data_IF_215911611495
#
_entry.id   IF_215911611495
#
_cell.length_a   1.000
_cell.length_b   1.000
_cell.length_c   1.000
_cell.angle_alpha   90.00
_cell.angle_beta   90.00
_cell.angle_gamma   90.00
#
_symmetry.space_group_name_H-M   'P 1'
#
loop_
_entity.id
_entity.type
_entity.pdbx_description
1 polymer ?
#
# COMPACT_ATOMS: atom_id res chain seq x y z
N UNK A 1 35.29 53.96 7.15
CA UNK A 1 34.50 53.51 5.99
C UNK A 1 33.38 53.32 6.88
N UNK A 2 32.20 53.70 6.08
CA UNK A 2 30.79 53.34 7.09
C UNK A 2 30.33 52.14 6.70
N UNK A 3 30.24 51.21 7.90
CA UNK A 3 29.52 50.21 8.26
C UNK A 3 28.26 49.96 7.59
N UNK A 4 28.08 49.59 6.28
CA UNK A 4 27.15 49.01 6.07
C UNK A 4 26.49 48.06 6.16
N UNK A 5 25.26 48.24 7.50
CA UNK A 5 24.70 47.04 7.52
C UNK A 5 23.67 46.91 6.96
N UNK A 6 23.65 45.89 5.79
CA UNK A 6 22.55 45.35 4.81
C UNK A 6 21.71 44.97 6.13
N UNK A 7 20.51 45.79 5.98
CA UNK A 7 19.39 45.08 6.77
C UNK A 7 18.71 44.26 5.41
N UNK A 8 18.57 42.79 6.28
CA UNK A 8 17.74 41.62 5.73
C UNK A 8 16.57 41.86 5.71
N UNK A 9 15.82 42.27 4.55
CA UNK A 9 14.68 42.62 4.37
C UNK A 9 13.63 41.47 4.89
N UNK A 10 14.05 39.99 4.78
CA UNK A 10 13.43 39.06 5.19
C UNK A 10 14.24 37.75 4.74
N UNK A 11 13.94 36.65 5.07
CA UNK A 11 14.57 35.69 5.35
C UNK A 11 13.30 34.65 4.62
N UNK A 12 13.63 34.29 3.51
CA UNK A 12 12.96 33.04 2.68
C UNK A 12 13.16 31.91 3.52
N UNK A 13 12.38 31.48 4.33
CA UNK A 13 12.68 29.82 5.13
C UNK A 13 12.66 28.94 4.11
N UNK A 14 12.25 28.87 2.44
CA UNK A 14 12.09 28.06 1.43
C UNK A 14 13.34 27.60 1.13
N UNK A 15 14.07 29.04 0.75
CA UNK A 15 15.51 29.15 0.56
C UNK A 15 16.39 27.97 1.38
N UNK A 16 16.44 28.68 2.75
CA UNK A 16 17.31 28.31 4.35
C UNK A 16 16.90 26.27 4.36
N UNK A 17 15.60 26.34 4.37
CA UNK A 17 14.83 24.85 4.73
C UNK A 17 13.72 24.69 3.98
N UNK A 18 14.51 24.05 2.48
CA UNK A 18 13.79 23.56 1.51
C UNK A 18 12.27 22.26 1.89
N UNK A 19 12.69 21.40 2.73
CA UNK A 19 12.30 20.39 3.56
C UNK A 19 10.88 20.57 3.93
N UNK A 20 10.69 22.06 4.54
CA UNK A 20 9.10 22.88 4.80
C UNK A 20 8.22 22.47 3.62
N UNK A 21 8.46 22.53 2.12
CA UNK A 21 7.23 22.21 1.67
C UNK A 21 6.55 21.26 1.54
N UNK A 22 7.32 20.00 2.28
CA UNK A 22 6.73 18.63 2.34
C UNK A 22 5.62 18.70 3.16
N UNK A 23 5.19 20.08 3.76
CA UNK A 23 3.99 20.25 4.51
C UNK A 23 2.95 20.51 3.99
N UNK A 24 3.49 20.82 2.75
CA UNK A 24 1.81 20.85 1.74
C UNK A 24 1.25 19.52 0.83
N UNK A 25 2.09 18.46 1.51
CA UNK A 25 1.33 17.32 1.11
C UNK A 25 0.56 17.12 1.60
N UNK A 26 0.41 17.62 2.92
CA UNK A 26 -1.32 17.12 4.08
C UNK A 26 -1.70 18.20 3.29
N UNK A 27 -1.84 19.59 2.43
CA UNK A 27 -2.81 20.24 2.24
C UNK A 27 -3.50 19.50 0.73
N UNK A 28 -2.59 19.02 0.21
CA UNK A 28 -2.60 18.57 -1.17
C UNK A 28 -3.54 16.92 -0.62
N UNK A 29 -3.07 16.02 0.11
CA UNK A 29 -3.77 14.99 0.47
C UNK A 29 -5.46 15.06 1.13
N UNK A 30 -5.75 16.40 2.04
CA UNK A 30 -7.05 16.32 2.52
C UNK A 30 -7.90 17.17 1.66
N UNK A 31 -7.43 17.73 0.37
CA UNK A 31 -7.78 18.78 -0.71
C UNK A 31 -9.16 17.44 -1.25
N UNK A 32 -10.46 17.59 -1.12
CA UNK A 32 -11.64 16.83 -1.84
C UNK A 32 -11.00 16.30 -3.19
N UNK A 33 -10.41 16.75 -4.08
CA UNK A 33 -10.37 15.86 -5.39
C UNK A 33 -9.27 14.66 -5.35
N UNK A 34 -8.23 15.09 -4.49
CA UNK A 34 -7.67 14.23 -3.81
C UNK A 34 -8.36 12.74 -3.16
N UNK A 35 -8.55 13.32 -1.94
CA UNK A 35 -9.30 12.24 -0.94
C UNK A 35 -10.27 11.06 -2.24
N UNK A 36 -11.39 12.18 -2.51
CA UNK A 36 -11.93 11.27 -3.92
C UNK A 36 -11.35 10.16 -4.84
N UNK A 37 -10.11 11.12 -5.70
CA UNK A 37 -9.33 10.15 -6.28
C UNK A 37 -8.96 8.93 -5.78
N UNK A 38 -8.52 8.95 -4.07
CA UNK A 38 -7.87 7.93 -3.53
C UNK A 38 -8.83 7.18 -3.50
N UNK A 39 -10.11 7.57 -3.10
CA UNK A 39 -10.96 6.99 -2.33
C UNK A 39 -11.87 5.52 -3.73
N UNK A 40 -11.51 6.22 -4.46
CA UNK A 40 -12.32 5.41 -5.99
C UNK A 40 -11.31 4.74 -6.29
N UNK A 41 -9.82 4.94 -5.93
CA UNK A 41 -8.63 4.18 -6.20
C UNK A 41 -8.85 2.87 -5.46
N UNK A 42 -8.81 3.71 -3.87
CA UNK A 42 -9.02 2.05 -2.92
C UNK A 42 -9.84 1.21 -3.16
N UNK A 43 -11.24 1.70 -3.88
CA UNK A 43 -12.45 0.81 -3.99
C UNK A 43 -12.69 0.58 -5.41
N UNK A 44 -11.29 0.60 -5.97
CA UNK A 44 -11.22 0.17 -7.40
C UNK A 44 -10.23 -1.33 -7.38
N UNK A 45 -9.51 -1.03 -5.95
CA UNK A 45 -8.57 -1.88 -5.52
C UNK A 45 -9.19 -2.92 -5.21
N UNK A 46 -9.95 -2.91 -4.05
CA UNK A 46 -10.87 -4.14 -3.76
C UNK A 46 -11.69 -4.70 -4.53
N UNK A 47 -12.47 -3.87 -4.89
CA UNK A 47 -12.99 -4.44 -6.67
C UNK A 47 -13.07 -5.36 -7.28
N UNK A 48 -11.73 -5.01 -8.14
CA UNK A 48 -10.90 -5.75 -8.77
C UNK A 48 -10.22 -7.30 -8.37
N UNK A 49 -9.45 -6.75 -7.14
CA UNK A 49 -9.17 -8.23 -6.32
C UNK A 49 -10.67 -9.47 -6.06
N UNK A 50 -11.82 -8.95 -5.28
CA UNK A 50 -12.53 -9.58 -5.57
C UNK A 50 -13.40 -10.15 -6.36
N UNK A 51 -12.89 -9.48 -8.10
CA UNK A 51 -13.16 -10.09 -9.40
C UNK A 51 -12.54 -11.29 -9.43
N UNK A 52 -10.85 -10.80 -9.49
CA UNK A 52 -10.04 -12.08 -9.78
C UNK A 52 -10.27 -13.53 -8.71
N UNK A 53 -10.78 -13.05 -7.19
CA UNK A 53 -10.95 -14.29 -6.39
C UNK A 53 -12.07 -15.03 -7.21
N UNK A 54 -13.27 -14.15 -7.73
CA UNK A 54 -14.46 -14.93 -8.26
C UNK A 54 -14.39 -15.66 -9.72
N UNK A 55 -13.24 -15.19 -10.52
CA UNK A 55 -12.65 -16.18 -11.95
C UNK A 55 -11.92 -17.25 -11.45
N UNK A 56 -10.68 -16.96 -10.31
CA UNK A 56 -9.74 -18.06 -10.78
C UNK A 56 -10.22 -19.07 -9.16
N UNK A 57 -10.72 -18.43 -8.22
CA UNK A 57 -11.21 -19.55 -7.42
C UNK A 57 -12.91 -19.78 -7.19
N UNK A 58 -13.12 -20.69 -7.86
CA UNK A 58 -14.37 -21.18 -8.57
C UNK A 58 -15.03 -21.91 -7.46
N UNK A 59 -15.04 -22.39 -6.52
CA UNK A 59 -15.45 -22.85 -5.22
C UNK A 59 -15.23 -22.09 -3.67
N UNK A 60 -16.56 -21.43 -3.74
CA UNK A 60 -16.93 -21.16 -1.99
C UNK A 60 -17.85 -19.99 -2.05
N UNK A 61 -18.99 -19.75 -0.59
CA UNK A 61 -20.47 -19.20 -0.97
C UNK A 61 -19.70 -17.15 -0.62
N UNK A 62 -20.63 -16.42 -1.47
CA UNK A 62 -20.43 -15.59 -1.35
C UNK A 62 -20.04 -14.33 -0.50
N UNK A 63 -18.96 -13.64 -0.66
CA UNK A 63 -17.77 -12.73 -0.45
C UNK A 63 -18.58 -12.02 0.97
N UNK A 64 -18.45 -12.43 2.24
CA UNK A 64 -18.59 -11.03 3.29
C UNK A 64 -17.97 -10.16 3.43
N UNK A 65 -17.95 -8.61 2.81
CA UNK A 65 -16.59 -7.75 3.19
C UNK A 65 -16.50 -7.81 4.33
N UNK A 66 -15.24 -7.71 4.90
CA UNK A 66 -14.96 -7.18 6.69
C UNK A 66 -15.56 -5.97 6.64
N UNK A 67 -16.55 -6.38 7.74
CA UNK A 67 -17.73 -5.43 8.41
C UNK A 67 -18.58 -5.65 8.75
N UNK A 68 -18.98 -7.02 8.05
CA UNK A 68 -20.01 -7.82 8.79
C UNK A 68 -18.88 -9.01 9.81
N UNK A 69 -19.64 -8.57 11.16
CA UNK A 69 -18.92 -9.94 12.34
C UNK A 69 -20.13 -11.04 11.89
N UNK A 70 -19.29 -12.56 11.36
CA UNK A 70 -19.95 -13.54 11.40
C UNK A 70 -19.69 -13.80 13.43
N UNK A 71 -20.71 -12.96 13.98
CA UNK A 71 -20.84 -13.76 15.55
C UNK A 71 -20.56 -15.47 14.90
N UNK A 72 -20.10 -16.48 15.36
CA UNK A 72 -20.31 -17.46 15.91
C UNK A 72 -21.71 -18.66 15.40
N UNK A 73 -21.86 -18.92 14.38
CA UNK A 73 -22.50 -20.32 14.30
C UNK A 73 -21.80 -20.95 15.00
N UNK A 74 -22.12 -21.14 16.49
CA UNK A 74 -21.84 -22.08 17.63
C UNK A 74 -23.73 -23.03 17.14
N UNK A 75 -23.26 -24.46 16.50
CA UNK A 75 -24.81 -25.11 16.59
C UNK A 75 -25.09 -25.31 17.64
N UNK A 76 -26.36 -24.92 17.98
CA UNK A 76 -27.26 -25.68 19.62
C UNK A 76 -27.35 -26.97 19.25
N UNK A 77 -27.01 -27.52 18.22
CA UNK A 77 -26.97 -29.33 18.59
C UNK A 77 -26.08 -30.16 19.33
N UNK A 78 -24.56 -29.29 19.06
CA UNK A 78 -23.65 -29.39 19.40
C UNK A 78 -23.58 -29.61 20.76
N UNK A 79 -23.94 -28.72 21.81
CA UNK A 79 -23.88 -28.56 23.28
C UNK A 79 -24.98 -29.50 23.80
N UNK A 80 -25.67 -29.72 23.16
CA UNK A 80 -26.71 -31.29 23.80
C UNK A 80 -26.24 -32.54 23.85
N UNK A 81 -25.12 -32.94 22.80
CA UNK A 81 -24.28 -34.09 22.51
C UNK A 81 -23.39 -33.93 23.84
N UNK A 82 -23.15 -32.87 24.02
CA UNK A 82 -21.37 -32.96 25.23
C UNK A 82 -22.30 -33.15 26.70
N UNK A 83 -23.47 -32.64 26.53
CA UNK A 83 -24.36 -33.02 28.10
C UNK A 83 -24.53 -34.50 28.30
N UNK A 84 -24.52 -34.92 26.96
CA UNK A 84 -25.80 -36.75 26.80
C UNK A 84 -23.56 -37.51 27.42
N UNK A 85 -22.70 -37.23 26.47
CA UNK A 85 -22.22 -38.03 27.22
C UNK A 85 -21.55 -37.81 28.08
N UNK A 86 -20.84 -36.71 28.93
CA UNK A 86 -20.68 -36.58 30.51
C UNK A 86 -22.08 -37.55 31.29
N UNK A 87 -22.84 -37.53 31.16
CA UNK A 87 -24.22 -38.15 31.76
C UNK A 87 -23.61 -39.72 31.84
N UNK A 88 -23.52 -40.60 30.62
CA UNK A 88 -23.04 -41.74 30.23
C UNK A 88 -21.46 -42.05 30.79
N UNK A 89 -20.74 -41.31 31.22
CA UNK A 89 -19.57 -41.70 31.45
C UNK A 89 -19.61 -41.39 32.85
N UNK A 90 -20.58 -40.75 33.15
CA UNK A 90 -20.53 -40.84 35.08
C UNK A 90 -21.66 -41.93 35.71
N UNK A 91 -22.46 -42.58 34.70
CA UNK A 91 -23.33 -44.03 35.26
C UNK A 91 -22.61 -44.80 34.96
N UNK A 92 -21.32 -44.90 34.62
CA UNK A 92 -20.51 -46.47 33.84
C UNK A 92 -19.59 -46.80 35.24
N UNK A 93 -19.78 -45.76 36.21
CA UNK A 93 -18.29 -45.99 37.11
C UNK A 93 -18.74 -46.96 39.06
N UNK A 94 -20.09 -47.54 38.70
CA UNK A 94 -20.23 -48.01 40.01
C UNK A 94 -21.08 -49.81 39.86
N UNK A 95 -19.86 -50.25 39.52
CA UNK A 95 -20.14 -51.97 40.31
C UNK A 95 -18.68 -52.61 39.60
N UNK A 96 -18.57 -53.84 40.95
CA UNK A 96 -16.93 -54.28 40.93
C UNK A 96 -17.01 -56.14 40.42
N UNK A 97 -15.43 -55.89 40.59
CA UNK A 97 -14.91 -57.71 40.02
C UNK A 97 -14.95 -58.42 39.14
N UNK A 98 -14.32 -59.21 39.18
CA UNK A 98 -12.65 -59.38 39.07
C UNK A 98 -11.92 -60.50 37.93
N UNK A 99 -10.33 -60.68 38.24
CA UNK A 99 -9.82 -61.57 37.60
C UNK A 99 -9.47 -61.64 35.74
N UNK A 100 -8.40 -62.13 35.10
CA UNK A 100 -7.41 -62.81 35.87
C UNK A 100 -5.92 -62.15 34.82
N UNK A 101 -4.50 -62.50 35.37
CA UNK A 101 -3.08 -62.71 35.09
C UNK A 101 -3.23 -62.48 33.38
N UNK A 102 -2.32 -61.52 33.40
CA UNK A 102 -0.99 -62.65 32.92
C UNK A 102 0.40 -61.19 32.61
N UNK A 103 1.47 -60.94 33.81
CA UNK A 103 2.49 -60.27 33.30
C UNK A 103 3.47 -61.25 32.93
N UNK A 104 4.64 -60.50 32.38
CA UNK A 104 6.02 -60.36 33.21
C UNK A 104 6.51 -59.24 32.00
N UNK A 105 8.29 -58.53 32.45
CA UNK A 105 8.89 -58.71 33.78
C UNK A 105 8.88 -56.79 33.81
N UNK A 106 9.22 -56.63 35.28
CA UNK A 106 10.15 -55.14 35.38
C UNK A 106 11.40 -55.55 35.86
N UNK A 107 12.51 -55.12 35.62
CA UNK A 107 13.74 -54.77 36.21
C UNK A 107 14.23 -53.33 36.85
N UNK A 108 13.60 -53.07 38.04
CA UNK A 108 14.24 -51.38 38.84
C UNK A 108 15.60 -51.83 38.97
N UNK A 109 16.23 -50.99 39.54
CA UNK A 109 17.32 -51.06 40.35
C UNK A 109 17.17 -49.22 40.72
N UNK A 110 17.33 -48.88 42.08
CA UNK A 110 17.37 -47.74 42.77
C UNK A 110 18.18 -46.96 43.22
N UNK A 111 17.54 -45.74 43.56
CA UNK A 111 18.04 -44.71 44.10
C UNK A 111 19.58 -44.13 44.89
N UNK A 112 19.68 -42.67 45.17
CA UNK A 112 19.30 -41.60 45.03
C UNK A 112 20.72 -40.42 44.61
N UNK A 113 20.34 -39.03 43.93
CA UNK A 113 20.78 -38.19 45.07
C UNK A 113 20.49 -36.80 44.11
N UNK A 114 19.87 -35.67 44.46
CA UNK A 114 19.85 -34.44 43.69
C UNK A 114 20.49 -33.72 43.24
N UNK A 115 20.14 -33.21 41.56
CA UNK A 115 20.12 -31.62 41.68
C UNK A 115 19.45 -31.39 40.38
N UNK A 116 18.57 -30.42 40.47
CA UNK A 116 17.95 -30.14 39.67
C UNK A 116 18.68 -29.30 38.67
N UNK A 117 18.95 -29.45 37.27
CA UNK A 117 19.05 -28.16 36.41
C UNK A 117 18.02 -29.09 35.53
N UNK A 118 16.73 -28.20 35.10
CA UNK A 118 15.78 -27.99 34.06
C UNK A 118 16.95 -27.65 32.51
N UNK A 119 16.87 -28.50 31.72
CA UNK A 119 17.62 -28.27 30.48
C UNK A 119 16.73 -27.48 29.60
N UNK A 120 16.35 -26.55 29.18
CA UNK A 120 15.77 -25.17 28.85
C UNK A 120 16.26 -25.82 27.10
N UNK A 121 15.46 -26.78 26.98
CA UNK A 121 15.19 -26.59 25.37
C UNK A 121 14.51 -25.70 24.37
N UNK A 122 15.77 -25.13 23.70
CA UNK A 122 14.84 -24.13 23.20
C UNK A 122 14.25 -24.18 22.65
N UNK A 123 12.96 -23.51 22.70
CA UNK A 123 11.31 -23.06 22.30
C UNK A 123 11.75 -22.67 21.00
N UNK A 124 11.39 -23.58 19.82
CA UNK A 124 11.28 -23.27 18.56
C UNK A 124 10.57 -21.72 18.36
N UNK A 125 11.20 -20.70 18.67
CA UNK A 125 10.41 -19.55 18.70
C UNK A 125 10.28 -19.55 16.39
N UNK A 126 8.99 -19.81 16.43
CA UNK A 126 8.54 -18.97 14.96
C UNK A 126 9.36 -18.11 15.07
N UNK A 127 10.40 -17.70 14.24
CA UNK A 127 10.72 -16.59 14.08
C UNK A 127 9.94 -15.69 12.76
N UNK A 128 8.61 -15.34 13.13
CA UNK A 128 8.22 -14.45 11.84
C UNK A 128 9.48 -13.35 11.06
N UNK A 129 9.66 -14.29 9.97
CA UNK A 129 10.79 -13.00 9.03
C UNK A 129 10.15 -11.52 8.79
N UNK A 130 10.89 -10.73 9.23
CA UNK A 130 10.75 -9.53 9.18
C UNK A 130 10.14 -9.12 7.17
N UNK A 131 9.27 -8.20 6.96
CA UNK A 131 8.64 -7.70 6.40
C UNK A 131 9.97 -7.26 5.41
N UNK A 132 10.91 -6.80 4.98
CA UNK A 132 12.36 -6.79 5.14
C UNK A 132 13.26 -7.83 4.79
N UNK A 133 13.24 -8.81 5.67
CA UNK A 133 13.61 -9.91 5.32
C UNK A 133 13.14 -10.70 4.13
N UNK A 134 11.48 -10.72 3.97
CA UNK A 134 11.17 -11.52 2.92
C UNK A 134 11.49 -10.72 1.92
N UNK A 135 10.85 -9.61 1.94
CA UNK A 135 11.28 -8.62 0.77
C UNK A 135 12.77 -9.10 -0.07
N UNK A 136 13.71 -9.10 0.48
CA UNK A 136 14.95 -9.22 0.48
C UNK A 136 15.10 -10.25 -0.63
N UNK A 137 14.42 -11.63 0.32
CA UNK A 137 14.53 -13.02 -0.41
C UNK A 137 13.87 -13.09 -1.67
N UNK A 138 13.18 -12.07 -1.56
CA UNK A 138 12.23 -11.85 -2.83
C UNK A 138 11.16 -12.71 -3.07
N UNK A 139 10.58 -12.44 -1.93
CA UNK A 139 8.56 -13.29 -1.74
C UNK A 139 7.78 -12.05 -1.24
N UNK A 140 7.85 -10.91 -2.74
CA UNK A 140 7.20 -9.89 -2.53
C UNK A 140 5.63 -9.83 -2.92
N UNK A 141 5.71 -10.98 -3.77
CA UNK A 141 3.91 -11.55 -3.98
C UNK A 141 4.00 -11.85 -2.79
N UNK A 142 4.12 -12.96 -2.28
CA UNK A 142 3.52 -13.21 -1.05
C UNK A 142 2.99 -12.46 0.17
N UNK A 143 3.47 -11.05 0.00
CA UNK A 143 3.17 -9.67 0.82
C UNK A 143 1.77 -9.59 0.09
N UNK A 144 2.02 -9.77 -1.45
CA UNK A 144 0.89 -9.02 -2.19
C UNK A 144 -0.42 -9.97 -1.35
N UNK A 145 0.10 -11.56 -1.23
CA UNK A 145 -1.14 -12.54 -1.50
C UNK A 145 -1.57 -12.28 0.23
N UNK A 146 -0.45 -12.37 1.31
CA UNK A 146 -1.06 -11.83 2.72
C UNK A 146 -1.94 -10.80 2.99
N UNK A 147 -1.94 -9.72 1.93
CA UNK A 147 -2.63 -9.05 2.35
C UNK A 147 -3.99 -8.96 1.61
N UNK A 148 -3.84 -10.02 0.41
CA UNK A 148 -5.41 -10.18 -0.57
C UNK A 148 -5.82 -11.08 0.97
N UNK A 149 -5.25 -11.95 1.22
CA UNK A 149 -5.90 -13.06 2.72
C UNK A 149 -6.49 -12.28 3.79
N UNK A 150 -5.80 -11.28 4.03
CA UNK A 150 -6.51 -10.50 5.34
C UNK A 150 -7.51 -9.65 5.10
N UNK A 151 -7.55 -9.37 3.68
CA UNK A 151 -8.93 -8.50 3.15
C UNK A 151 -9.85 -9.84 2.67
N UNK A 152 -10.32 -10.67 2.18
CA UNK A 152 -11.33 -11.41 1.83
C UNK A 152 -10.93 -13.16 2.67
N UNK A 153 -9.98 -13.10 3.58
CA UNK A 153 -10.57 -14.68 4.07
C UNK A 153 -9.45 -15.32 4.57
N UNK A 154 -8.81 -15.48 5.30
CA UNK A 154 -7.56 -16.07 5.92
C UNK A 154 -7.50 -16.75 5.85
N UNK A 155 -6.03 -17.53 5.33
CA UNK A 155 -5.04 -19.03 5.32
C UNK A 155 -6.36 -19.82 4.39
N UNK A 156 -6.14 -19.66 2.60
CA UNK A 156 -7.04 -20.30 2.22
C UNK A 156 -5.75 -21.34 1.31
N UNK A 157 -6.50 -22.70 1.79
CA UNK A 157 -5.04 -23.77 1.44
C UNK A 157 -5.16 -23.59 -0.13
N UNK A 158 -4.67 -22.79 -1.00
CA UNK A 158 -4.56 -22.81 -2.34
C UNK A 158 -3.52 -23.97 -3.15
N UNK A 159 -3.90 -24.49 -4.41
CA UNK A 159 -2.42 -25.06 -5.07
C UNK A 159 -1.59 -24.16 -5.38
N UNK A 160 -0.07 -24.52 -5.43
CA UNK A 160 0.58 -23.28 -5.46
C UNK A 160 -0.09 -22.40 -6.92
N UNK A 161 -0.12 -23.16 -7.55
CA UNK A 161 -0.42 -22.48 -9.10
C UNK A 161 -1.14 -21.79 -9.39
N UNK A 162 -2.39 -21.84 -8.81
CA UNK A 162 -3.69 -20.70 -8.81
C UNK A 162 -3.06 -19.45 -7.88
N UNK A 163 -2.34 -19.91 -6.36
CA UNK A 163 -2.08 -18.80 -5.55
C UNK A 163 -0.60 -17.56 -6.19
N UNK A 164 0.09 -18.23 -7.31
CA UNK A 164 0.58 -17.39 -8.13
C UNK A 164 -0.25 -16.54 -8.78
N UNK A 165 -1.25 -16.86 -9.50
CA UNK A 165 -1.95 -16.59 -10.66
C UNK A 165 -2.94 -15.49 -10.05
N UNK A 166 -3.32 -15.59 -8.75
CA UNK A 166 -3.97 -14.58 -8.08
C UNK A 166 -2.98 -13.36 -7.65
N UNK A 167 -2.33 -13.48 -7.14
CA UNK A 167 -1.24 -12.62 -6.69
C UNK A 167 -0.32 -11.94 -7.71
N UNK A 168 0.04 -12.33 -9.46
CA UNK A 168 0.00 -12.18 -10.55
C UNK A 168 -0.97 -10.85 -11.02
N UNK A 169 -2.24 -11.84 -10.87
CA UNK A 169 -3.47 -10.58 -11.35
C UNK A 169 -3.40 -9.37 -10.39
N UNK A 170 -4.07 -9.57 -9.36
CA UNK A 170 -3.77 -8.44 -8.43
C UNK A 170 -2.54 -7.51 -8.29
N UNK A 171 -1.43 -8.09 -8.14
CA UNK A 171 -0.33 -6.98 -8.68
C UNK A 171 -0.21 -6.25 -9.85
N UNK A 172 -0.99 -6.69 -11.13
CA UNK A 172 -1.07 -6.39 -12.51
C UNK A 172 -2.54 -5.41 -12.58
N UNK A 173 -3.36 -5.29 -11.90
CA UNK A 173 -4.48 -4.81 -11.20
C UNK A 173 -4.21 -3.27 -10.33
N UNK A 174 -3.38 -3.74 -9.52
CA UNK A 174 -2.64 -2.59 -8.78
C UNK A 174 -2.12 -2.09 -9.11
N UNK A 175 -0.98 -2.14 -9.96
CA UNK A 175 -0.48 -1.38 -11.21
C UNK A 175 -1.22 -0.55 -12.20
N UNK A 176 -2.48 -0.79 -12.79
CA UNK A 176 -3.31 -0.38 -13.94
C UNK A 176 -4.17 0.73 -12.90
N UNK A 177 -5.02 0.31 -11.86
CA UNK A 177 -5.65 1.06 -11.16
C UNK A 177 -4.59 2.25 -10.07
N UNK A 178 -3.54 1.78 -9.69
CA UNK A 178 -2.90 3.26 -9.15
C UNK A 178 -1.56 3.73 -10.01
N UNK A 179 -1.54 3.17 -11.31
CA UNK A 179 -1.21 4.10 -12.13
C UNK A 179 -1.74 5.25 -12.76
N UNK A 180 -2.82 4.93 -12.67
CA UNK A 180 -3.48 6.04 -12.94
C UNK A 180 -4.02 6.94 -12.44
N UNK A 181 -4.46 6.44 -10.89
CA UNK A 181 -5.03 7.35 -10.03
C UNK A 181 -4.04 7.70 -8.57
N UNK A 182 -3.28 7.38 -8.78
CA UNK A 182 -1.64 7.34 -8.29
C UNK A 182 -0.85 8.86 -8.66
N UNK A 183 -0.81 8.68 -10.45
CA UNK A 183 -0.41 9.28 -11.47
C UNK A 183 -1.56 11.04 -11.21
N UNK A 184 -2.36 10.59 -11.37
CA UNK A 184 -3.55 11.88 -11.37
C UNK A 184 -3.23 12.55 -9.56
N UNK A 185 -2.98 11.78 -8.46
CA UNK A 185 -2.78 12.56 -7.22
C UNK A 185 -1.27 12.92 -7.41
N UNK A 186 -0.53 12.56 -7.96
CA UNK A 186 0.87 12.78 -8.06
C UNK A 186 1.14 14.12 -9.01
N UNK A 187 -0.35 14.42 -10.11
CA UNK A 187 -0.11 15.43 -11.00
C UNK A 187 -0.59 16.49 -10.36
N UNK A 188 -1.37 16.43 -9.55
CA UNK A 188 -2.18 17.67 -8.58
C UNK A 188 -0.63 17.80 -7.82
N UNK A 189 -0.38 17.06 -7.14
CA UNK A 189 0.88 17.25 -5.91
C UNK A 189 1.53 18.14 -6.71
N UNK A 190 2.50 17.69 -7.65
CA UNK A 190 3.81 18.39 -8.05
C UNK A 190 3.25 20.24 -8.42
N UNK A 191 2.15 20.38 -8.79
CA UNK A 191 1.69 21.23 -9.29
C UNK A 191 1.27 22.56 -8.51
N UNK A 192 0.58 21.78 -7.22
CA UNK A 192 0.35 22.35 -5.93
C UNK A 192 1.42 22.42 -5.18
N UNK A 193 2.52 21.87 -5.24
CA UNK A 193 3.64 21.72 -4.08
C UNK A 193 4.86 22.64 -5.18
N UNK A 194 4.98 22.38 -5.74
CA UNK A 194 6.03 23.10 -6.95
C UNK A 194 5.43 24.80 -7.18
N UNK A 195 4.49 24.75 -8.37
CA UNK A 195 4.02 26.14 -8.68
C UNK A 195 3.05 26.98 -7.45
N UNK A 196 2.67 26.06 -6.65
CA UNK A 196 1.59 26.88 -5.74
C UNK A 196 0.19 27.02 -6.27
N UNK A 197 0.24 26.56 -7.56
CA UNK A 197 -1.33 26.54 -8.27
C UNK A 197 -2.33 25.37 -7.94
N UNK A 198 -3.39 26.02 -7.87
CA UNK A 198 -4.62 24.68 -7.93
C UNK A 198 -5.09 24.23 -9.33
N UNK A 199 -4.88 22.97 -9.76
CA UNK A 199 -5.62 22.16 -10.98
C UNK A 199 -6.44 21.89 -10.69
N UNK A 200 -7.51 21.89 -11.67
CA UNK A 200 -9.05 20.59 -11.86
C UNK A 200 -8.52 19.36 -12.23
N UNK A 201 -9.61 18.27 -11.66
CA UNK A 201 -9.14 16.81 -11.70
C UNK A 201 -9.27 16.43 -13.73
N UNK A 202 -10.08 17.68 -13.91
CA UNK A 202 -10.17 17.38 -15.82
C UNK A 202 -8.55 17.87 -16.08
N UNK A 203 -8.36 18.29 -15.91
CA UNK A 203 -6.63 18.85 -16.71
C UNK A 203 -5.47 17.64 -16.18
N UNK A 204 -5.82 17.17 -14.97
CA UNK A 204 -4.88 16.03 -14.32
C UNK A 204 -5.17 15.00 -15.10
N UNK A 205 -6.70 14.90 -15.46
CA UNK A 205 -6.99 13.46 -16.49
C UNK A 205 -6.57 13.44 -17.62
N UNK A 206 -6.35 15.14 -18.36
CA UNK A 206 -6.15 15.10 -19.67
C UNK A 206 -4.63 14.73 -19.87
N UNK A 207 -3.81 15.16 -19.19
CA UNK A 207 -2.69 14.70 -18.83
C UNK A 207 -1.89 13.62 -18.47
N UNK A 208 -2.55 12.62 -17.41
CA UNK A 208 -2.27 11.45 -17.53
C UNK A 208 -2.49 10.55 -18.27
N UNK A 209 -3.79 11.12 -19.31
CA UNK A 209 -4.13 9.61 -20.12
C UNK A 209 -3.21 10.16 -21.44
N UNK A 210 -2.46 10.94 -21.80
CA UNK A 210 -1.29 11.55 -22.84
C UNK A 210 -0.05 10.21 -22.23
N UNK A 211 0.33 10.26 -20.93
CA UNK A 211 1.26 9.51 -20.53
C UNK A 211 1.19 8.39 -19.69
N UNK A 212 0.12 7.52 -19.49
CA UNK A 212 -0.41 6.71 -19.01
C UNK A 212 0.48 5.21 -19.48
N UNK A 213 0.21 4.60 -20.58
CA UNK A 213 1.35 3.72 -20.55
C UNK A 213 2.61 3.97 -20.15
N UNK A 214 3.31 5.08 -19.00
CA UNK A 214 4.81 5.57 -18.74
C UNK A 214 4.32 4.84 -17.49
N UNK A 215 3.46 5.29 -16.80
CA UNK A 215 3.07 5.24 -15.23
C UNK A 215 3.05 3.73 -15.24
N UNK A 216 2.42 2.78 -16.29
CA UNK A 216 2.13 1.65 -15.68
C UNK A 216 3.64 1.08 -16.27
N UNK A 217 4.42 1.41 -17.46
CA UNK A 217 5.67 0.76 -18.12
C UNK A 217 6.73 0.95 -17.44
N UNK A 218 6.89 2.18 -16.41
CA UNK A 218 8.14 2.45 -15.64
C UNK A 218 8.70 1.21 -14.87
N UNK A 219 7.90 1.25 -13.69
CA UNK A 219 8.46 -0.31 -12.87
C UNK A 219 8.47 -1.58 -13.19
N UNK A 220 7.25 -1.94 -14.67
CA UNK A 220 7.60 -3.23 -15.27
C UNK A 220 9.00 -2.94 -16.12
N UNK A 221 9.07 -1.74 -16.74
CA UNK A 221 10.61 -2.07 -17.52
C UNK A 221 11.65 -1.98 -16.24
N UNK A 222 11.89 -2.17 -15.11
CA UNK A 222 12.52 -2.49 -14.38
C UNK A 222 12.71 -4.04 -14.16
N UNK A 223 11.47 -4.74 -13.75
CA UNK A 223 11.09 -5.99 -14.04
C UNK A 223 11.84 -6.73 -15.11
N UNK A 224 11.64 -6.64 -16.48
CA UNK A 224 11.95 -6.76 -17.21
C UNK A 224 13.09 -6.82 -17.75
N UNK A 225 14.04 -5.76 -17.12
CA UNK A 225 15.74 -5.57 -17.02
C UNK A 225 16.32 -6.62 -16.89
N UNK A 226 15.73 -6.80 -15.20
CA UNK A 226 16.35 -7.74 -14.38
C UNK A 226 16.14 -9.42 -14.81
N UNK A 227 14.78 -9.19 -15.81
CA UNK A 227 14.98 -10.93 -16.23
C UNK A 227 15.60 -10.78 -17.15
N UNK A 228 15.86 -10.16 -18.45
CA UNK A 228 16.74 -10.16 -19.11
C UNK A 228 18.00 -9.88 -18.75
N UNK A 229 18.76 -9.49 -17.74
CA UNK A 229 20.11 -9.63 -17.25
C UNK A 229 19.92 -10.53 -16.34
N UNK A 230 18.94 -11.62 -15.71
CA UNK A 230 18.95 -13.49 -15.46
C UNK A 230 19.07 -13.83 -16.50
N UNK A 231 18.64 -13.68 -17.54
CA UNK A 231 19.09 -14.49 -18.37
C UNK A 231 20.18 -15.60 -18.46
N UNK A 232 21.68 -14.97 -18.93
CA UNK A 232 22.90 -15.56 -18.95
C UNK A 232 23.14 -16.35 -17.44
N UNK A 233 22.84 -15.46 -16.68
CA UNK A 233 22.90 -16.39 -15.55
C UNK A 233 22.17 -18.11 -15.56
N UNK A 234 21.12 -17.88 -16.16
CA UNK A 234 20.37 -19.46 -16.02
C UNK A 234 20.88 -19.66 -17.38
N UNK A 235 21.32 -19.33 -18.23
CA UNK A 235 21.97 -20.09 -19.51
C UNK A 235 23.08 -20.37 -19.12
N UNK A 236 23.96 -20.19 -18.52
CA UNK A 236 25.26 -20.03 -18.12
C UNK A 236 25.29 -21.74 -17.00
N UNK A 237 24.54 -21.06 -15.94
CA UNK A 237 23.44 -22.29 -15.03
C UNK A 237 23.59 -23.75 -15.31
N UNK A 238 22.96 -23.04 -16.56
CA UNK A 238 21.96 -24.49 -16.93
C UNK A 238 23.60 -25.81 -17.67
N UNK A 239 24.66 -24.99 -18.07
CA UNK A 239 25.72 -26.17 -18.14
C UNK A 239 26.41 -26.86 -17.04
N UNK A 240 26.31 -26.31 -16.05
CA UNK A 240 26.48 -27.09 -15.27
C UNK A 240 25.70 -28.72 -14.70
N UNK A 241 24.63 -28.75 -15.49
CA UNK A 241 23.83 -30.22 -15.71
C UNK A 241 24.98 -31.26 -16.36
N UNK A 242 26.44 -30.97 -17.16
CA UNK A 242 26.86 -31.49 -17.39
C UNK A 242 28.45 -31.43 -16.73
N UNK A 243 29.55 -32.59 -17.00
CA UNK A 243 30.36 -32.64 -16.50
C UNK A 243 31.70 -31.59 -17.16
N UNK A 244 31.65 -31.87 -18.56
CA UNK A 244 32.48 -30.38 -19.47
C UNK A 244 32.31 -29.35 -19.17
N UNK A 245 30.63 -29.34 -18.57
CA UNK A 245 29.98 -28.54 -19.11
C UNK A 245 30.17 -27.27 -17.51
N UNK A 246 30.62 -27.66 -16.62
CA UNK A 246 31.34 -27.28 -15.51
C UNK A 246 32.31 -26.08 -16.00
N UNK A 247 33.25 -26.95 -16.43
CA UNK A 247 34.35 -26.20 -16.72
C UNK A 247 34.15 -24.88 -17.79
N UNK A 248 33.41 -25.01 -18.62
CA UNK A 248 33.30 -24.02 -19.36
C UNK A 248 32.70 -23.02 -18.54
N UNK A 249 31.90 -23.65 -17.60
CA UNK A 249 30.56 -22.36 -16.68
C UNK A 249 31.59 -21.82 -16.07
N UNK A 250 32.53 -22.13 -15.43
CA UNK A 250 34.06 -21.56 -15.00
C UNK A 250 34.50 -20.45 -15.24
N UNK A 251 34.93 -20.23 -16.56
CA UNK A 251 35.15 -19.34 -17.57
C UNK A 251 34.65 -18.32 -17.65
N UNK A 252 32.82 -18.62 -18.13
CA UNK A 252 31.91 -17.56 -17.95
C UNK A 252 31.17 -16.78 -16.57
N UNK A 253 31.63 -17.49 -15.42
CA UNK A 253 31.52 -17.47 -14.51
C UNK A 253 31.38 -15.56 -14.01
N UNK A 254 32.58 -14.98 -14.79
CA UNK A 254 32.85 -13.58 -14.87
C UNK A 254 31.32 -12.92 -15.10
N UNK A 255 30.91 -13.72 -15.86
CA UNK A 255 29.23 -12.66 -16.81
C UNK A 255 28.40 -13.01 -15.40
N UNK A 256 28.05 -14.67 -15.21
CA UNK A 256 27.66 -14.76 -14.52
C UNK A 256 27.33 -13.37 -13.09
N UNK A 257 28.48 -13.60 -12.54
CA UNK A 257 28.85 -12.49 -11.52
C UNK A 257 28.50 -10.95 -11.80
N UNK A 258 28.81 -10.60 -13.04
CA UNK A 258 28.54 -9.26 -13.73
C UNK A 258 27.41 -8.86 -13.56
N UNK A 259 26.52 -9.76 -14.02
CA UNK A 259 24.97 -9.56 -14.50
C UNK A 259 24.18 -10.33 -13.32
N UNK A 260 24.74 -10.83 -11.82
CA UNK A 260 23.99 -10.75 -10.84
C UNK A 260 23.86 -9.60 -10.25
N UNK A 261 25.48 -8.97 -9.91
CA UNK A 261 25.80 -7.69 -9.35
C UNK A 261 24.64 -6.72 -10.09
N UNK A 262 24.37 -6.60 -11.56
CA UNK A 262 23.51 -5.66 -11.87
C UNK A 262 21.69 -6.21 -11.56
N UNK A 263 21.78 -7.05 -11.56
CA UNK A 263 20.35 -7.15 -11.19
C UNK A 263 20.32 -6.57 -9.97
N UNK A 264 21.15 -6.94 -8.51
CA UNK A 264 21.23 -6.75 -7.21
C UNK A 264 20.58 -4.94 -7.05
N UNK A 265 21.59 -4.11 -8.23
CA UNK A 265 21.85 -2.84 -8.29
C UNK A 265 20.04 -2.87 -8.75
N UNK A 266 19.81 -3.28 -10.12
CA UNK A 266 18.52 -2.94 -10.54
C UNK A 266 17.37 -2.83 -9.24
N UNK A 267 17.53 -4.44 -8.71
CA UNK A 267 16.49 -4.30 -7.40
C UNK A 267 16.33 -3.41 -6.45
N UNK A 268 17.88 -2.86 -6.18
CA UNK A 268 17.65 -2.00 -4.77
C UNK A 268 17.08 -0.23 -5.64
N UNK A 269 17.61 -0.42 -6.60
CA UNK A 269 17.33 1.10 -7.47
C UNK A 269 15.64 0.50 -7.44
N UNK A 270 15.15 -0.31 -7.52
CA UNK A 270 13.20 -0.82 -7.51
C UNK A 270 12.53 -0.41 -6.72
N UNK A 271 13.65 -1.20 -5.24
CA UNK A 271 13.01 -1.18 -4.68
C UNK A 271 12.50 0.63 -3.46
N UNK A 272 13.96 1.27 -3.89
CA UNK A 272 13.91 2.60 -3.03
C UNK A 272 13.00 3.78 -4.58
N UNK A 273 13.35 3.64 -5.61
CA UNK A 273 13.23 4.52 -6.50
C UNK A 273 11.68 4.25 -7.39
N UNK A 274 11.33 3.28 -7.30
CA UNK A 274 9.74 3.37 -7.72
C UNK A 274 8.92 4.39 -7.62
N UNK A 275 8.70 4.80 -6.49
CA UNK A 275 7.93 5.54 -5.70
C UNK A 275 8.14 6.70 -6.41
N UNK A 276 8.98 6.97 -7.00
CA UNK A 276 9.74 8.54 -7.31
C UNK A 276 9.31 8.18 -9.08
N UNK A 277 9.26 7.53 -9.83
CA UNK A 277 9.25 7.52 -11.25
C UNK A 277 7.55 8.27 -11.53
N UNK A 278 6.75 7.92 -10.81
CA UNK A 278 5.50 8.80 -11.05
C UNK A 278 5.56 10.36 -11.05
N UNK A 279 5.97 10.81 -10.46
CA UNK A 279 6.44 12.33 -9.98
C UNK A 279 7.11 12.78 -11.13
N UNK A 280 8.33 11.93 -11.64
CA UNK A 280 9.14 12.35 -12.38
C UNK A 280 8.30 12.48 -13.51
N UNK A 281 7.77 11.41 -13.88
CA UNK A 281 6.15 11.52 -15.25
C UNK A 281 5.16 13.30 -15.00
N UNK A 282 4.96 12.86 -14.01
CA UNK A 282 4.06 14.00 -13.85
C UNK A 282 4.81 15.49 -13.71
N UNK A 283 6.25 15.70 -13.50
CA UNK A 283 7.08 16.94 -13.72
C UNK A 283 7.69 17.38 -14.91
N UNK A 284 8.05 16.04 -15.74
CA UNK A 284 8.47 16.22 -16.85
C UNK A 284 7.87 16.60 -17.86
N UNK A 285 7.95 17.17 -19.25
CA UNK A 285 7.48 17.27 -20.17
C UNK A 285 7.67 16.21 -21.45
N UNK A 286 8.24 15.19 -21.18
CA UNK A 286 8.34 14.20 -22.54
C UNK A 286 7.76 12.86 -21.46
N UNK A 287 8.64 12.57 -20.48
CA UNK A 287 7.69 12.12 -18.71
C UNK A 287 7.92 10.37 -19.55
N UNK A 288 8.99 10.06 -20.51
CA UNK A 288 9.26 9.22 -20.75
C UNK A 288 9.61 7.26 -20.04
N UNK A 289 9.05 6.59 -20.10
CA UNK A 289 9.80 4.91 -19.03
C UNK A 289 11.36 5.18 -18.72
N UNK A 290 12.48 5.73 -19.56
CA UNK A 290 13.31 5.70 -19.18
C UNK A 290 14.20 6.77 -18.81
N UNK A 291 13.51 7.71 -18.65
CA UNK A 291 14.38 9.08 -18.34
C UNK A 291 13.14 8.56 -16.50
N UNK A 292 12.11 8.40 -16.23
CA UNK A 292 11.21 8.04 -15.08
C UNK A 292 12.23 7.32 -14.53
N UNK A 293 12.47 6.37 -15.24
CA UNK A 293 13.82 4.94 -14.49
C UNK A 293 14.65 5.83 -14.10
N UNK A 294 15.79 6.51 -15.20
CA UNK A 294 16.62 6.60 -14.88
C UNK A 294 16.92 7.57 -13.77
N UNK A 295 16.08 8.69 -13.82
CA UNK A 295 16.23 9.86 -13.22
C UNK A 295 15.83 9.66 -11.46
N UNK A 296 14.86 8.46 -11.67
CA UNK A 296 14.78 7.82 -9.98
C UNK A 296 15.49 6.77 -9.58
N UNK A 297 16.24 6.33 -10.61
CA UNK A 297 17.69 5.85 -9.64
C UNK A 297 18.56 6.59 -9.71
N UNK A 298 19.03 7.37 -10.04
CA UNK A 298 20.50 8.71 -10.19
C UNK A 298 19.91 9.39 -9.05
N UNK A 299 18.82 9.56 -8.76
CA UNK A 299 18.87 10.60 -7.47
C UNK A 299 18.96 9.22 -6.00
N UNK A 300 18.14 8.48 -6.25
CA UNK A 300 18.35 7.50 -5.51
C UNK A 300 19.58 6.84 -4.55
N UNK A 301 20.84 6.40 -5.49
CA UNK A 301 22.32 6.73 -5.34
C UNK A 301 23.53 7.59 -5.72
N UNK A 302 22.82 9.09 -5.85
CA UNK A 302 23.32 9.59 -5.89
C UNK A 302 23.53 10.41 -4.01
N UNK A 303 22.05 10.59 -3.53
CA UNK A 303 21.46 11.34 -2.81
C UNK A 303 20.74 10.77 -1.13
N UNK A 304 21.12 9.45 -1.15
CA UNK A 304 20.61 8.71 -0.45
C UNK A 304 20.36 9.20 1.01
N UNK A 305 21.45 9.80 1.96
CA UNK A 305 21.29 10.90 2.79
C UNK A 305 20.29 11.79 2.79
N UNK A 306 19.86 12.83 1.72
CA UNK A 306 19.16 13.58 1.56
C UNK A 306 17.74 12.96 1.38
N UNK A 307 17.70 12.07 0.58
CA UNK A 307 16.29 11.04 0.54
C UNK A 307 15.90 9.82 1.58
N UNK A 308 16.88 9.61 2.10
CA UNK A 308 16.24 9.21 3.54
C UNK A 308 15.91 10.12 4.59
N UNK A 309 16.58 11.38 4.84
CA UNK A 309 15.86 12.61 5.17
C UNK A 309 14.75 13.17 5.23
N UNK A 310 14.21 13.60 3.60
CA UNK A 310 12.99 13.81 3.31
C UNK A 310 12.02 13.00 3.65
N UNK A 311 12.03 11.42 3.77
CA UNK A 311 11.27 10.03 3.70
C UNK A 311 10.58 10.27 5.45
N UNK A 312 11.89 10.76 6.27
CA UNK A 312 11.62 10.66 7.73
C UNK A 312 11.20 11.69 7.92
N UNK A 313 11.10 12.99 7.37
CA UNK A 313 10.45 14.27 7.74
C UNK A 313 8.79 13.58 6.83
N UNK A 314 8.73 13.13 5.70
CA UNK A 314 7.27 12.66 5.40
C UNK A 314 6.31 12.10 6.57
N UNK A 315 7.30 10.81 7.27
CA UNK A 315 7.08 10.23 8.22
C UNK A 315 6.07 10.94 9.29
N UNK A 316 7.71 11.68 10.06
CA UNK A 316 7.11 12.71 10.66
C UNK A 316 5.85 13.38 10.75
N UNK A 317 5.54 13.65 9.47
CA UNK A 317 4.33 14.30 9.42
C UNK A 317 2.55 13.65 8.95
N UNK A 318 3.35 12.18 8.50
CA UNK A 318 2.53 11.07 8.06
C UNK A 318 1.58 10.90 9.25
N UNK A 319 2.39 10.86 10.30
CA UNK A 319 1.06 9.93 11.56
C UNK A 319 0.35 11.00 12.39
N UNK A 320 1.15 12.41 12.75
CA UNK A 320 -0.19 13.15 13.02
C UNK A 320 -1.26 13.51 12.04
N UNK A 321 -0.99 13.54 11.29
CA UNK A 321 -1.94 13.78 9.72
C UNK A 321 -3.18 12.61 9.60
N UNK A 322 -2.69 11.31 9.98
CA UNK A 322 -3.16 10.17 9.63
C UNK A 322 -4.51 10.34 11.15
N UNK A 323 -4.03 10.31 12.57
CA UNK A 323 -4.67 10.68 13.58
C UNK A 323 -5.42 11.68 13.28
N UNK A 324 -5.18 12.76 13.52
CA UNK A 324 -5.66 13.66 12.95
C UNK A 324 -7.06 13.90 12.23
N UNK A 325 -7.05 13.11 10.69
CA UNK A 325 -8.21 12.90 10.01
C UNK A 325 -9.01 12.39 10.32
N UNK A 326 -8.88 11.12 11.23
CA UNK A 326 -9.34 10.11 11.21
C UNK A 326 -10.20 9.92 12.15
N UNK A 327 -9.72 11.01 13.45
CA UNK A 327 -9.94 11.30 14.82
C UNK A 327 -10.97 12.50 14.53
N UNK A 328 -11.11 13.29 13.33
CA UNK A 328 -12.21 13.80 12.66
C UNK A 328 -13.07 14.03 12.02
N UNK A 329 -13.06 12.51 11.13
CA UNK A 329 -14.03 11.99 10.84
C UNK A 329 -14.84 11.21 11.76
N UNK A 330 -14.09 10.54 12.93
CA UNK A 330 -14.62 9.95 14.56
C UNK A 330 -15.90 11.19 14.57
N UNK A 331 -15.25 12.19 14.82
CA UNK A 331 -15.84 13.61 15.89
C UNK A 331 -17.16 13.78 14.99
N UNK A 332 -17.09 13.54 13.44
CA UNK A 332 -18.13 14.22 12.66
C UNK A 332 -19.35 13.17 12.81
N UNK A 333 -18.79 12.41 12.41
CA UNK A 333 -19.92 10.92 13.17
C UNK A 333 -20.40 11.12 14.60
N UNK A 334 -19.91 11.36 15.02
CA UNK A 334 -20.47 11.31 16.15
C UNK A 334 -21.44 12.48 16.83
N UNK A 335 -21.20 13.79 16.26
CA UNK A 335 -21.64 15.14 16.17
C UNK A 335 -23.10 14.84 15.26
N UNK A 336 -22.69 13.75 14.08
CA UNK A 336 -23.95 13.74 13.42
C UNK A 336 -24.80 12.82 14.34
N UNK A 337 -25.02 11.05 14.78
CA UNK A 337 -25.54 10.74 16.00
C UNK A 337 -25.81 11.16 16.64
N UNK A 338 -25.37 11.88 17.64
CA UNK A 338 -25.43 13.02 19.15
C UNK A 338 -26.82 14.00 18.06
N UNK A 339 -26.81 14.35 17.67
CA UNK A 339 -27.67 15.57 16.70
C UNK A 339 -28.86 14.79 16.23
N UNK A 340 -28.62 13.33 15.85
CA UNK A 340 -29.84 12.66 15.59
C UNK A 340 -30.65 12.05 16.59
N UNK A 341 -29.78 12.29 17.81
CA UNK A 341 -30.67 11.00 18.68
C UNK A 341 -31.25 12.03 19.48
N UNK A 342 -31.30 13.87 19.30
CA UNK A 342 -31.85 14.29 19.90
C UNK A 342 -32.82 14.85 19.17
N UNK A 343 -32.97 14.99 17.83
CA UNK A 343 -33.80 15.31 17.14
C UNK A 343 -35.11 14.25 17.00
N UNK A 344 -34.93 12.31 16.54
CA UNK A 344 -35.21 11.52 16.74
C UNK A 344 -35.38 10.30 17.70
N UNK A 345 -36.33 10.02 17.94
CA UNK A 345 -36.00 8.88 19.43
C UNK A 345 -35.86 7.70 19.00
N UNK A 346 -35.99 7.28 17.69
CA UNK A 346 -35.86 5.85 16.81
C UNK A 346 -34.21 5.83 16.47
N UNK A 347 -33.45 7.43 16.51
CA UNK A 347 -32.40 7.37 16.03
C UNK A 347 -31.38 6.34 16.40
N UNK A 348 -31.65 5.80 17.90
CA UNK A 348 -30.32 4.83 18.04
C UNK A 348 -30.42 3.78 17.43
N UNK A 349 -31.82 3.08 16.64
CA UNK A 349 -32.47 1.98 16.20
C UNK A 349 -31.01 1.75 14.69
N UNK A 350 -30.91 3.22 14.15
CA UNK A 350 -30.20 3.04 12.89
C UNK A 350 -28.75 3.50 13.01
N UNK A 351 -28.69 4.10 14.52
CA UNK A 351 -26.99 4.25 15.00
C UNK A 351 -26.47 2.23 15.22
N UNK A 352 -27.30 1.82 15.61
CA UNK A 352 -26.94 0.07 15.92
C UNK A 352 -27.82 -0.74 14.62
N UNK A 353 -28.44 -0.57 14.22
CA UNK A 353 -27.74 -1.23 12.56
C UNK A 353 -26.84 -0.43 11.94
N UNK A 354 -26.21 0.63 11.76
CA UNK A 354 -24.87 1.65 11.28
C UNK A 354 -24.00 0.32 11.87
N UNK A 355 -23.58 0.63 13.23
CA UNK A 355 -23.25 -0.42 14.01
C UNK A 355 -23.03 -2.22 13.53
N UNK A 356 -23.63 -2.50 12.89
CA UNK A 356 -24.09 -3.66 12.85
C UNK A 356 -24.56 -4.66 13.98
N UNK A 357 -25.22 -4.09 14.81
CA UNK A 357 -25.69 -4.72 15.99
C UNK A 357 -26.91 -5.09 16.03
N UNK A 358 -27.68 -4.72 15.36
CA UNK A 358 -29.01 -5.48 14.91
C UNK A 358 -28.81 -5.73 13.80
N UNK A 359 -29.74 -7.34 13.57
CA UNK A 359 -30.31 -7.74 12.01
C UNK A 359 -31.79 -6.99 11.94
N UNK A 360 -31.43 -7.38 10.39
CA UNK A 360 -32.95 -6.72 9.76
C UNK A 360 -34.10 -7.23 10.05
N UNK A 361 -34.33 -8.10 10.80
CA UNK A 361 -36.03 -8.66 11.21
C UNK A 361 -36.79 -7.68 11.66
N UNK A 362 -38.42 -7.76 11.18
CA UNK A 362 -38.95 -7.19 12.23
C UNK A 362 -39.40 -5.77 11.26
N UNK A 363 -38.39 -4.88 10.63
CA UNK A 363 -38.09 -3.60 9.86
C UNK A 363 -38.70 -3.20 8.76
N UNK A 364 -39.70 -1.88 8.28
CA UNK A 364 -39.95 -1.90 7.15
C UNK A 364 -39.00 -1.43 6.05
N UNK A 365 -39.68 -2.36 4.82
CA UNK A 365 -38.98 -2.73 3.76
C UNK A 365 -38.22 -0.73 3.62
N UNK A 366 -39.00 0.31 3.53
CA UNK A 366 -38.70 1.80 3.37
C UNK A 366 -37.66 1.99 4.21
N UNK A 367 -37.53 2.05 5.39
CA UNK A 367 -36.83 1.82 6.65
C UNK A 367 -35.35 1.41 6.40
N UNK A 368 -35.34 0.11 5.40
CA UNK A 368 -34.12 -0.83 5.21
C UNK A 368 -33.27 0.03 4.14
N UNK A 369 -34.14 0.41 3.27
CA UNK A 369 -33.82 1.27 2.14
C UNK A 369 -32.61 2.83 2.72
N UNK A 370 -33.55 3.31 3.56
CA UNK A 370 -32.79 4.26 4.36
C UNK A 370 -31.70 4.26 5.63
N UNK A 371 -31.89 3.17 5.83
CA UNK A 371 -31.10 2.89 6.76
C UNK A 371 -29.85 2.26 5.81
N UNK A 372 -29.81 1.82 4.59
CA UNK A 372 -29.14 0.98 3.73
C UNK A 372 -28.19 2.38 3.13
N UNK A 373 -29.00 3.39 2.60
CA UNK A 373 -28.62 4.85 2.65
C UNK A 373 -27.70 4.80 3.35
N UNK A 374 -27.94 5.58 4.56
CA UNK A 374 -27.22 6.29 5.69
C UNK A 374 -25.89 5.43 5.97
N UNK A 375 -25.96 4.24 6.21
CA UNK A 375 -24.69 2.75 6.45
C UNK A 375 -23.64 3.12 5.49
N UNK A 376 -24.13 3.36 3.72
CA UNK A 376 -23.23 3.35 2.37
C UNK A 376 -22.52 4.94 2.64
N UNK A 377 -23.41 6.06 3.22
CA UNK A 377 -22.89 7.20 3.32
C UNK A 377 -21.29 7.27 4.75
N UNK A 378 -22.38 6.70 5.43
CA UNK A 378 -20.52 6.70 6.72
C UNK A 378 -19.47 6.16 6.22
N UNK A 379 -20.44 4.51 5.56
CA UNK A 379 -19.09 4.11 5.20
C UNK A 379 -17.83 4.99 3.91
N UNK A 380 -19.10 5.43 3.33
CA UNK A 380 -17.85 6.58 2.47
C UNK A 380 -16.68 7.63 2.69
N UNK A 381 -17.82 8.01 3.89
CA UNK A 381 -16.82 9.05 4.72
C UNK A 381 -15.70 8.48 5.17
N UNK A 382 -15.59 7.35 6.10
CA UNK A 382 -14.23 6.23 6.62
C UNK A 382 -13.48 6.14 5.27
N UNK A 383 -13.97 5.24 4.12
CA UNK A 383 -13.20 5.27 3.13
C UNK A 383 -12.37 6.44 2.77
N UNK A 384 -12.99 7.82 2.59
CA UNK A 384 -12.29 8.77 2.78
C UNK A 384 -10.98 9.14 3.32
N UNK A 385 -11.52 8.63 4.61
CA UNK A 385 -10.72 9.14 5.60
C UNK A 385 -9.15 8.36 5.72
N UNK A 386 -9.89 7.15 5.42
CA UNK A 386 -8.70 5.69 5.16
C UNK A 386 -7.62 5.72 3.95
N UNK A 387 -8.13 6.51 2.96
CA UNK A 387 -7.61 6.76 1.61
C UNK A 387 -7.08 8.01 1.70
N UNK A 388 -6.84 8.71 2.72
CA UNK A 388 -6.20 10.21 3.20
C UNK A 388 -4.62 9.35 2.62
N UNK A 389 -4.17 7.93 3.13
CA UNK A 389 -3.03 7.40 3.74
C UNK A 389 -2.29 7.07 2.20
N UNK A 390 -3.33 7.07 1.08
CA UNK A 390 -2.99 6.86 -0.22
C UNK A 390 -2.58 8.48 -1.35
N UNK A 391 -3.61 9.13 -1.08
CA UNK A 391 -3.19 10.09 -1.01
C UNK A 391 -1.83 10.85 -0.72
N UNK A 392 -2.05 10.91 0.56
CA UNK A 392 -0.82 11.38 1.24
C UNK A 392 0.62 10.98 0.67
N UNK A 393 0.80 9.58 0.56
CA UNK A 393 1.55 8.76 0.32
C UNK A 393 2.68 9.61 -1.41
N UNK A 394 1.51 9.56 -2.41
CA UNK A 394 1.62 9.86 -3.52
C UNK A 394 1.89 11.69 -3.58
N UNK A 395 1.31 12.37 -2.62
CA UNK A 395 1.48 13.71 -2.37
C UNK A 395 2.78 14.24 -1.93
N UNK A 396 3.26 13.28 -1.11
CA UNK A 396 4.69 13.34 -0.02
C UNK A 396 5.79 13.13 -0.91
N UNK A 397 5.72 12.15 -1.95
CA UNK A 397 6.75 11.26 -2.92
C UNK A 397 6.89 12.48 -3.80
N UNK A 398 5.68 13.37 -4.28
CA UNK A 398 5.84 14.38 -5.24
C UNK A 398 6.53 15.39 -4.72
N UNK A 399 6.41 15.99 -3.43
CA UNK A 399 7.66 16.57 -3.10
C UNK A 399 9.02 16.15 -2.70
N UNK A 400 8.88 15.25 -1.84
CA UNK A 400 10.61 14.36 -2.23
C UNK A 400 11.24 14.36 -3.70
N UNK A 401 10.15 14.25 -4.71
CA UNK A 401 10.64 14.17 -5.93
C UNK A 401 11.85 15.55 -6.34
N UNK A 402 10.33 16.41 -6.09
CA UNK A 402 11.00 17.81 -6.42
C UNK A 402 12.27 18.75 -5.44
N UNK A 403 12.22 17.81 -4.11
CA UNK A 403 13.39 18.24 -3.40
C UNK A 403 14.75 17.83 -3.78
N UNK A 404 14.79 16.11 -4.59
CA UNK A 404 15.96 15.39 -4.88
C UNK A 404 16.49 16.36 -6.18
N UNK A 405 15.47 16.97 -6.94
CA UNK A 405 15.84 17.48 -8.43
C UNK A 405 16.41 18.88 -8.36
N UNK A 406 15.68 19.45 -7.27
CA UNK A 406 16.69 20.55 -6.58
C UNK A 406 17.56 20.82 -6.34
N UNK A 407 17.93 19.53 -5.29
CA UNK A 407 19.43 19.22 -4.89
C UNK A 407 20.28 18.76 -5.81
N UNK A 408 20.56 17.55 -6.70
CA UNK A 408 20.84 17.03 -7.87
C UNK A 408 20.64 17.93 -9.04
N UNK A 409 19.92 18.54 -9.11
CA UNK A 409 19.99 18.67 -11.16
C UNK A 409 19.69 20.31 -10.51
N UNK A 410 19.40 20.61 -9.90
CA UNK A 410 19.98 22.45 -9.05
C UNK A 410 18.68 23.39 -9.79
N UNK A 411 17.60 22.21 -10.33
CA UNK A 411 16.40 22.67 -11.14
C UNK A 411 15.23 23.37 -9.87
N UNK A 412 15.01 25.10 -10.13
CA UNK A 412 13.59 25.37 -9.62
C UNK A 412 12.45 24.50 -8.79
N UNK A 413 12.21 24.80 -7.77
CA UNK A 413 11.17 23.86 -7.30
C UNK A 413 9.66 24.36 -8.39
N UNK A 414 9.40 25.39 -9.00
CA UNK A 414 8.31 26.15 -9.63
C UNK A 414 8.42 25.51 -11.03
N UNK A 415 9.64 24.55 -11.36
CA UNK A 415 9.78 24.18 -13.35
C UNK A 415 8.87 23.27 -13.27
N UNK A 416 8.08 22.78 -13.28
CA UNK A 416 6.64 21.95 -13.48
C UNK A 416 5.96 22.32 -14.52
N UNK A 417 6.34 21.53 -15.91
CA UNK A 417 5.62 21.56 -16.98
C UNK A 417 4.14 21.21 -17.03
N UNK A 418 2.90 22.57 -17.72
CA UNK A 418 1.75 22.48 -17.86
C UNK A 418 1.54 22.17 -19.05
N UNK A 419 0.31 21.93 -19.93
CA UNK A 419 0.21 21.96 -20.96
C UNK A 419 -0.45 23.01 -21.53
N UNK A 420 -0.83 23.88 -20.00
CA UNK A 420 -1.41 25.48 -21.20
C UNK A 420 -0.52 26.41 -20.95
N UNK A 421 0.66 26.35 -20.12
CA UNK A 421 1.57 27.94 -20.15
C UNK A 421 1.44 28.63 -20.86
N UNK A 422 1.38 28.51 -22.01
CA UNK A 422 1.09 29.33 -23.04
C UNK A 422 0.08 29.96 -23.42
N UNK A 423 -1.04 29.06 -23.14
CA UNK A 423 -2.61 29.82 -23.71
C UNK A 423 -2.78 30.15 -22.44
N UNK A 424 -3.24 29.68 -21.30
CA UNK A 424 -3.88 30.11 -20.02
C UNK A 424 -3.78 31.37 -19.35
N UNK A 425 -2.58 32.47 -19.61
CA UNK A 425 -2.47 33.49 -19.68
C UNK A 425 -2.44 34.67 -20.77
N UNK A 426 -2.98 33.83 -22.21
CA UNK A 426 -3.19 34.45 -22.94
C UNK A 426 -1.88 35.23 -23.40
N UNK A 427 -0.74 35.34 -23.22
CA UNK A 427 0.72 35.81 -23.22
C UNK A 427 0.87 35.97 -24.75
N UNK A 428 0.86 35.34 -25.41
CA UNK A 428 0.60 34.76 -27.23
C UNK A 428 -0.50 36.07 -27.53
N UNK A 429 -1.71 35.91 -26.82
CA UNK A 429 -2.70 37.15 -27.11
C UNK A 429 -2.20 39.02 -26.80
N UNK A 430 -1.47 38.75 -25.37
CA UNK A 430 -0.82 40.28 -25.50
C UNK A 430 0.56 40.25 -26.39
N UNK A 431 1.33 39.64 -26.28
CA UNK A 431 2.66 39.69 -27.37
C UNK A 431 1.56 40.33 -29.04
N UNK A 432 0.66 39.31 -29.22
CA UNK A 432 0.37 40.15 -30.61
C UNK A 432 -0.02 41.63 -30.53
N UNK A 433 -1.12 41.59 -29.55
CA UNK A 433 -1.33 42.86 -29.32
C UNK A 433 -0.70 43.61 -28.86
N UNK A 434 0.63 43.73 -28.32
CA UNK A 434 1.65 44.42 -28.36
C UNK A 434 2.37 45.45 -29.95
N UNK A 435 2.19 43.78 -30.64
CA UNK A 435 3.10 43.95 -31.99
C UNK A 435 1.94 44.73 -32.80
N UNK A 436 0.77 44.52 -32.84
CA UNK A 436 -0.26 45.23 -33.26
C UNK A 436 0.10 47.27 -33.11
N UNK A 437 0.09 46.93 -31.91
CA UNK A 437 0.31 48.24 -31.06
C UNK A 437 1.33 49.17 -31.76
N UNK A 438 2.45 48.58 -31.95
CA UNK A 438 3.70 48.93 -32.42
C UNK A 438 3.97 49.32 -33.72
N UNK A 439 3.07 48.75 -34.01
CA UNK A 439 2.58 49.23 -35.71
C UNK A 439 1.88 50.24 -36.73
N UNK A 440 1.18 50.35 -35.44
CA UNK A 440 0.26 51.80 -35.45
C UNK A 440 1.15 52.68 -35.26
#
# INVERSE_FOLDING_TARGET
>A
MPNNYETVKGVDWREVFPWIILTRAFSVAVSIPVLFLASVGVGLTVSGWGIVDNLLISEQPAVALVGATSEEIENPASQADRLTEHAELQQAAEDPQPSEAQEPEQSLVVHPTDHVVPTIDPLVAETSESVFQRLMVGDGLALVGELHDTLFGGNRDLDVRTGYAVYIADFAWLLIVWGFFGAMITRIAVIRIGRGEKIGIKEAIIDVRKKYISYVMSPLFVLVSCFVLSLPILLISLLLNFDIGVILASILWVVVIAAGIGVAVLLTGFCFGWPLMWPTISAEEAGDVYEATSRSFAYTFQAPIQYLFYVLVSIAIWIPSVILVQNFASLAEQLIFSGMNLAASEGHLIQEYVSGQISSDGQSQLFLIGANIIWGLHWFAHLMADAFCAGFFFASVSGIYLLLRRFVDHTPLDEVFVIDDKTKYGLDDLIQQTTEQSTQ
#
